data_IF_388574976799
#
_entry.id   IF_388574976799
#
_cell.length_a   1.000
_cell.length_b   1.000
_cell.length_c   1.000
_cell.angle_alpha   90.00
_cell.angle_beta   90.00
_cell.angle_gamma   90.00
#
_symmetry.space_group_name_H-M   'P 1'
#
loop_
_entity.id
_entity.type
_entity.pdbx_description
1 polymer ?
#
# COMPACT_ATOMS: atom_id res chain seq x y z
N UNK A 1 21.01 40.13 2.66
CA UNK A 1 20.23 40.89 4.29
C UNK A 1 19.74 39.22 4.37
N UNK A 2 20.05 39.17 5.85
CA UNK A 2 20.49 37.86 6.38
C UNK A 2 18.77 38.10 7.02
N UNK A 3 17.51 37.10 6.94
CA UNK A 3 16.51 37.55 7.34
C UNK A 3 16.19 35.84 8.64
N UNK A 4 15.89 36.33 9.40
CA UNK A 4 15.75 35.20 10.19
C UNK A 4 13.96 35.09 10.28
N UNK A 5 13.45 33.74 10.35
CA UNK A 5 12.15 33.56 10.21
C UNK A 5 11.81 32.19 11.03
N UNK A 6 10.61 31.80 11.32
CA UNK A 6 10.21 30.87 12.04
C UNK A 6 9.84 29.36 11.17
N UNK A 7 9.97 29.82 9.75
CA UNK A 7 9.53 28.61 8.62
C UNK A 7 11.62 27.70 8.79
N UNK A 8 12.16 28.21 9.36
CA UNK A 8 13.47 27.36 9.50
C UNK A 8 14.23 26.11 10.38
N UNK A 9 12.60 26.61 11.23
CA UNK A 9 13.01 25.73 12.08
C UNK A 9 12.33 24.30 11.86
N UNK A 10 11.53 23.89 11.00
CA UNK A 10 11.13 22.96 10.17
C UNK A 10 9.52 21.93 11.26
N UNK A 11 9.19 22.66 12.19
CA UNK A 11 8.61 21.89 12.90
C UNK A 11 6.85 21.89 11.73
N UNK A 12 6.72 22.56 11.15
CA UNK A 12 5.15 22.39 10.11
C UNK A 12 5.44 21.60 9.51
N UNK A 13 6.71 21.01 8.58
CA UNK A 13 6.68 20.61 7.87
C UNK A 13 7.36 18.72 8.71
N UNK A 14 7.45 18.44 9.64
CA UNK A 14 7.35 17.79 10.86
C UNK A 14 5.76 17.24 11.03
N UNK A 15 5.10 18.26 11.41
CA UNK A 15 3.80 17.85 11.78
C UNK A 15 3.16 17.17 9.92
N UNK A 16 3.27 18.17 8.94
CA UNK A 16 2.89 17.55 7.80
C UNK A 16 2.73 16.62 7.64
N UNK A 17 4.75 15.86 7.52
CA UNK A 17 4.96 13.95 7.62
C UNK A 17 4.27 13.17 8.68
N UNK A 18 4.46 13.80 9.79
CA UNK A 18 3.27 12.51 10.60
C UNK A 18 2.16 12.45 10.64
N UNK A 19 0.80 13.45 9.82
CA UNK A 19 -0.16 13.83 9.37
C UNK A 19 -0.33 12.25 7.89
N UNK A 20 0.67 13.04 6.98
CA UNK A 20 1.17 12.22 5.77
C UNK A 20 1.21 11.08 6.16
N UNK A 21 1.81 9.98 6.92
CA UNK A 21 2.33 9.04 7.39
C UNK A 21 0.54 7.99 8.01
N UNK A 22 -0.39 8.96 8.46
CA UNK A 22 -1.44 8.62 9.19
C UNK A 22 -2.13 8.29 8.49
N UNK A 23 -2.44 9.29 7.13
CA UNK A 23 -3.46 8.90 6.13
C UNK A 23 -3.04 7.76 5.13
N UNK A 24 -1.46 7.63 4.63
CA UNK A 24 -1.51 6.64 4.01
C UNK A 24 -1.35 5.03 4.40
N UNK A 25 -1.58 5.11 5.99
CA UNK A 25 -1.33 4.05 6.91
C UNK A 25 -2.95 3.81 6.62
N UNK A 26 -4.07 4.63 6.89
CA UNK A 26 -5.34 4.37 6.92
C UNK A 26 -5.51 3.60 5.56
N UNK A 27 -5.22 4.21 4.39
CA UNK A 27 -5.34 3.68 3.01
C UNK A 27 -4.65 2.38 3.03
N UNK A 28 -3.74 1.86 3.85
CA UNK A 28 -3.12 0.86 3.90
C UNK A 28 -4.18 -0.10 4.61
N UNK A 29 -4.60 0.31 5.65
CA UNK A 29 -5.61 -0.29 6.83
C UNK A 29 -6.72 -1.05 6.04
N UNK A 30 -7.59 -0.42 5.40
CA UNK A 30 -8.44 -0.32 3.93
C UNK A 30 -8.05 -1.42 3.08
N UNK A 31 -6.71 -1.33 2.43
CA UNK A 31 -6.48 -2.45 1.63
C UNK A 31 -6.37 -4.22 2.27
N UNK A 32 -5.73 -4.00 3.38
CA UNK A 32 -5.87 -5.53 3.67
C UNK A 32 -6.97 -5.91 4.63
N UNK A 33 -7.88 -4.77 4.74
CA UNK A 33 -8.99 -5.55 4.92
C UNK A 33 -9.89 -6.11 3.58
N UNK A 34 -9.50 -5.57 2.81
CA UNK A 34 -9.84 -5.84 1.13
C UNK A 34 -9.51 -7.69 0.66
N UNK A 35 -8.21 -7.02 0.84
CA UNK A 35 -7.70 -8.39 0.89
C UNK A 35 -8.17 -9.42 1.77
N UNK A 36 -8.18 -9.34 2.89
CA UNK A 36 -8.76 -10.21 3.97
C UNK A 36 -10.43 -10.90 3.29
N UNK A 37 -11.28 -9.85 3.35
CA UNK A 37 -12.07 -10.34 2.42
C UNK A 37 -12.41 -11.02 1.15
N UNK A 38 -11.55 -10.82 0.53
CA UNK A 38 -11.37 -11.84 -0.65
C UNK A 38 -10.98 -13.02 -0.51
N UNK A 39 -10.35 -13.55 0.29
CA UNK A 39 -9.49 -14.29 0.72
C UNK A 39 -10.33 -15.34 1.62
N UNK A 40 -11.05 -14.88 2.24
CA UNK A 40 -12.02 -15.02 3.20
C UNK A 40 -13.29 -15.76 3.10
N UNK A 41 -13.45 -17.17 2.54
CA UNK A 41 -15.24 -17.82 2.12
C UNK A 41 -15.73 -17.08 2.93
N UNK A 42 -16.46 -16.65 3.88
CA UNK A 42 -16.98 -16.48 4.45
C UNK A 42 -17.41 -14.82 4.18
N UNK A 43 -16.61 -14.57 3.69
CA UNK A 43 -16.88 -12.63 3.23
C UNK A 43 -16.62 -12.94 1.95
N UNK A 44 -16.15 -13.50 1.18
CA UNK A 44 -15.96 -12.97 -0.32
C UNK A 44 -16.71 -13.70 -0.97
N UNK A 45 -18.24 -13.53 -0.47
CA UNK A 45 -19.45 -13.98 -1.54
C UNK A 45 -18.91 -14.92 -2.91
N UNK A 46 -18.57 -16.15 -2.20
CA UNK A 46 -18.70 -17.38 -3.34
C UNK A 46 -17.09 -17.56 -4.12
N UNK A 47 -16.14 -16.76 -3.58
CA UNK A 47 -14.82 -16.90 -3.79
C UNK A 47 -14.40 -18.06 -3.12
N UNK A 48 -13.14 -18.56 -3.80
CA UNK A 48 -12.29 -20.29 -2.91
C UNK A 48 -11.50 -19.72 -1.98
N UNK A 49 -11.59 -20.03 -0.71
CA UNK A 49 -10.32 -19.65 -0.04
C UNK A 49 -9.17 -19.42 -0.56
N UNK A 50 -8.82 -18.59 -0.39
CA UNK A 50 -7.43 -17.74 -0.49
C UNK A 50 -7.12 -18.01 -2.04
N UNK A 51 -8.10 -17.67 -2.94
CA UNK A 51 -8.50 -17.92 -4.33
C UNK A 51 -7.63 -18.70 -4.83
N UNK A 52 -7.95 -19.95 -4.47
CA UNK A 52 -7.17 -21.22 -5.05
C UNK A 52 -7.80 -22.16 -5.25
N UNK A 53 -7.86 -22.99 -6.24
CA UNK A 53 -8.88 -24.32 -6.75
C UNK A 53 -8.76 -25.39 -6.07
N UNK A 54 -7.22 -25.59 -5.48
CA UNK A 54 -6.57 -26.81 -4.95
C UNK A 54 -6.35 -26.42 -3.16
N UNK A 55 -7.55 -26.13 -2.72
CA UNK A 55 -7.24 -25.65 -1.54
C UNK A 55 -6.78 -26.97 -0.28
N UNK A 56 -5.76 -26.86 0.25
CA UNK A 56 -4.80 -27.69 0.87
C UNK A 56 -3.72 -28.35 0.14
N UNK A 57 -3.54 -28.41 -0.91
CA UNK A 57 -2.46 -28.42 -1.43
C UNK A 57 -1.93 -27.23 -2.16
N UNK A 58 -2.68 -26.30 -2.18
CA UNK A 58 -2.02 -25.04 -2.71
C UNK A 58 -2.53 -23.62 -1.11
N UNK A 59 -1.49 -23.12 -0.88
CA UNK A 59 -1.69 -22.05 -0.17
C UNK A 59 -2.24 -20.79 -0.65
N UNK A 60 -2.23 -20.72 -2.02
CA UNK A 60 -2.59 -19.50 -2.59
C UNK A 60 -2.39 -18.25 -2.06
N UNK A 61 -3.14 -16.97 -1.89
CA UNK A 61 -3.47 -15.39 -1.50
C UNK A 61 -3.18 -15.73 0.49
N UNK A 62 -2.83 -16.68 1.08
CA UNK A 62 -2.67 -16.71 2.48
C UNK A 62 -1.79 -16.00 3.01
N UNK A 63 -0.66 -15.98 2.51
CA UNK A 63 0.77 -15.31 2.63
C UNK A 63 0.60 -13.62 2.11
N UNK A 64 0.43 -13.55 0.86
CA UNK A 64 0.07 -12.31 0.79
C UNK A 64 -0.70 -11.62 2.09
N UNK A 65 -1.74 -12.12 2.39
CA UNK A 65 -2.63 -11.55 3.29
C UNK A 65 -1.83 -11.23 4.80
N UNK A 66 -1.20 -12.20 4.82
CA UNK A 66 -0.53 -12.27 6.50
C UNK A 66 0.63 -11.39 6.15
N UNK A 67 1.71 -10.89 4.84
CA UNK A 67 2.09 -10.03 4.61
C UNK A 67 1.61 -8.58 4.73
N UNK A 68 0.55 -8.12 4.04
CA UNK A 68 -0.70 -6.99 4.62
C UNK A 68 -0.69 -6.79 5.70
N UNK A 69 -1.22 -7.50 6.56
CA UNK A 69 -1.28 -7.52 7.68
C UNK A 69 0.22 -7.13 8.80
N UNK A 70 0.99 -7.88 8.37
CA UNK A 70 2.60 -7.71 9.18
C UNK A 70 2.81 -6.18 8.83
N UNK A 71 2.79 -5.59 7.64
CA UNK A 71 3.03 -4.09 6.77
C UNK A 71 2.27 -3.40 7.72
N UNK A 72 1.14 -3.57 7.82
CA UNK A 72 -0.21 -2.46 7.98
C UNK A 72 0.13 -2.65 9.81
N UNK A 73 0.30 -3.56 10.52
CA UNK A 73 0.85 -3.49 11.91
C UNK A 73 1.93 -2.85 12.26
N UNK A 74 3.03 -2.80 11.41
CA UNK A 74 4.22 -1.48 11.19
C UNK A 74 4.11 -0.55 11.06
N UNK A 75 3.06 -0.26 10.39
CA UNK A 75 2.34 1.39 10.25
C UNK A 75 1.97 1.71 11.17
N UNK A 76 1.15 1.44 12.01
CA UNK A 76 0.63 1.41 13.18
C UNK A 76 1.86 1.44 14.34
N UNK A 77 3.06 1.31 14.70
CA UNK A 77 4.71 1.74 15.19
C UNK A 77 4.89 2.69 14.53
N UNK A 78 5.26 2.64 13.16
CA UNK A 78 5.59 4.08 12.52
C UNK A 78 4.95 5.28 12.38
N UNK A 79 3.97 5.03 12.61
CA UNK A 79 2.59 6.34 12.95
C UNK A 79 2.61 6.74 13.88
N UNK A 80 3.50 6.66 15.03
CA UNK A 80 3.83 7.37 16.24
C UNK A 80 3.95 8.85 16.19
N UNK A 81 3.86 9.64 16.21
CA UNK A 81 4.03 11.08 16.14
C UNK A 81 5.71 11.28 16.41
N UNK A 82 6.66 11.63 15.11
CA UNK A 82 7.93 12.40 15.86
C UNK A 82 8.22 13.62 16.27
N UNK A 83 6.72 14.64 15.76
CA UNK A 83 6.41 15.87 15.72
C UNK A 83 6.38 16.21 17.17
N UNK A 84 5.78 15.20 17.86
CA UNK A 84 5.46 15.78 19.44
C UNK A 84 6.53 15.75 20.63
N UNK A 85 7.77 15.39 19.79
CA UNK A 85 9.26 15.08 20.13
C UNK A 85 10.14 16.07 20.42
N UNK A 86 11.31 16.30 21.14
CA UNK A 86 12.11 17.72 21.12
C UNK A 86 12.95 17.28 21.93
N UNK A 87 14.31 17.68 21.74
CA UNK A 87 15.47 17.08 22.45
C UNK A 87 16.44 18.43 22.33
N UNK A 88 16.93 19.16 23.44
CA UNK A 88 17.75 20.18 22.96
C UNK A 88 19.25 19.71 22.68
N UNK A 89 19.52 20.55 21.58
CA UNK A 89 21.12 20.59 21.26
C UNK A 89 22.39 21.08 21.37
N UNK A 90 23.03 21.09 20.61
CA UNK A 90 24.08 22.16 20.65
C UNK A 90 24.70 22.62 21.80
N UNK A 91 24.44 22.19 22.97
CA UNK A 91 25.20 22.96 24.29
C UNK A 91 23.50 23.35 25.08
N UNK A 92 22.55 23.47 24.37
CA UNK A 92 21.03 24.73 24.48
C UNK A 92 21.02 25.48 23.44
N UNK A 93 21.68 25.48 22.73
CA UNK A 93 21.69 26.57 21.59
C UNK A 93 20.49 26.21 20.76
N UNK A 94 20.33 24.62 20.43
CA UNK A 94 19.35 24.40 19.99
C UNK A 94 18.05 23.82 21.19
N UNK A 95 17.23 24.97 21.62
CA UNK A 95 16.51 24.50 22.98
C UNK A 95 15.10 23.68 22.41
N UNK A 96 14.28 23.87 21.19
CA UNK A 96 12.96 23.28 20.60
C UNK A 96 13.74 23.21 19.55
N UNK A 97 14.07 21.28 19.27
CA UNK A 97 14.46 20.65 17.74
C UNK A 97 13.62 20.46 17.32
N UNK A 98 13.06 20.27 16.06
CA UNK A 98 12.12 19.83 15.13
C UNK A 98 12.78 17.96 14.98
N UNK A 99 11.78 17.42 15.09
CA UNK A 99 12.18 16.22 14.71
C UNK A 99 11.79 15.62 13.32
N UNK A 100 11.92 16.74 12.19
CA UNK A 100 11.37 16.85 11.01
C UNK A 100 11.97 15.34 10.10
N UNK A 101 13.57 15.00 10.17
CA UNK A 101 13.78 14.00 9.34
C UNK A 101 13.90 12.70 10.28
N UNK A 102 13.26 12.31 11.50
CA UNK A 102 12.96 11.60 12.22
C UNK A 102 10.80 11.13 11.69
N UNK A 103 10.50 12.32 11.39
CA UNK A 103 9.08 12.39 10.81
C UNK A 103 8.95 11.68 9.21
N UNK A 104 10.36 12.91 8.30
CA UNK A 104 10.35 12.19 7.36
C UNK A 104 10.72 10.50 6.62
N UNK A 105 11.77 9.88 7.64
CA UNK A 105 12.02 8.57 7.28
C UNK A 105 10.94 7.48 7.39
N UNK A 106 10.20 7.81 8.87
CA UNK A 106 9.03 7.10 9.40
C UNK A 106 8.08 7.01 7.73
N UNK A 107 7.37 8.72 7.80
CA UNK A 107 6.37 8.57 6.37
C UNK A 107 6.48 8.18 5.12
N UNK A 108 8.27 8.16 4.87
CA UNK A 108 8.73 7.16 3.72
C UNK A 108 8.71 5.59 3.65
N UNK A 109 8.90 4.88 5.15
CA UNK A 109 8.46 3.84 5.12
C UNK A 109 7.37 3.24 5.47
N UNK A 110 6.43 4.08 5.85
CA UNK A 110 4.72 4.40 5.71
C UNK A 110 3.95 3.77 4.26
N UNK A 111 4.55 4.92 3.42
CA UNK A 111 4.34 4.85 2.05
C UNK A 111 4.69 3.92 1.41
N UNK A 112 6.03 3.59 1.30
CA UNK A 112 6.92 1.94 0.73
C UNK A 112 5.57 0.67 1.49
N UNK A 113 5.45 0.29 2.64
CA UNK A 113 4.34 -0.09 2.94
C UNK A 113 3.09 -0.15 2.54
N UNK A 114 2.86 0.93 2.13
CA UNK A 114 1.42 0.98 1.96
C UNK A 114 1.14 0.82 0.44
N UNK A 115 2.36 0.97 -0.19
CA UNK A 115 1.99 0.42 -1.64
C UNK A 115 2.11 -0.73 -1.97
N UNK A 116 2.96 -1.50 -1.23
CA UNK A 116 2.75 -3.40 -1.35
C UNK A 116 1.81 -3.50 -0.97
N UNK A 117 1.22 -3.34 0.14
CA UNK A 117 -0.53 -3.53 0.65
C UNK A 117 -1.40 -3.12 -0.56
N UNK A 118 -1.02 -1.77 -1.10
CA UNK A 118 -2.07 -1.49 -2.30
C UNK A 118 -1.77 -2.96 -3.57
N UNK A 119 -0.83 -3.34 -3.95
CA UNK A 119 0.03 -4.03 -4.92
C UNK A 119 -1.17 -5.93 -4.62
N UNK A 120 -0.75 -6.16 -3.24
CA UNK A 120 -1.77 -7.27 -2.55
C UNK A 120 -2.77 -7.52 -2.82
N UNK A 121 -3.32 -5.86 -2.25
CA UNK A 121 -4.70 -5.73 -3.14
C UNK A 121 -4.98 -6.22 -4.36
N UNK A 122 -4.54 -5.77 -5.00
CA UNK A 122 -4.71 -5.73 -6.87
C UNK A 122 -4.59 -7.10 -7.14
N UNK A 123 -3.10 -7.79 -6.72
CA UNK A 123 -2.54 -8.65 -7.48
C UNK A 123 -4.51 -9.78 -6.98
N UNK A 124 -4.58 -9.92 -5.51
CA UNK A 124 -5.82 -11.06 -5.12
C UNK A 124 -6.91 -10.11 -5.80
N UNK A 125 -7.58 -9.39 -5.96
CA UNK A 125 -8.75 -8.66 -6.90
C UNK A 125 -8.55 -9.29 -8.10
N UNK A 126 -7.26 -9.42 -9.19
CA UNK A 126 -6.80 -10.18 -10.12
C UNK A 126 -7.49 -11.30 -10.30
N UNK A 127 -6.57 -12.24 -9.33
CA UNK A 127 -7.19 -13.66 -9.28
C UNK A 127 -8.52 -13.90 -8.88
N UNK A 128 -9.40 -12.85 -7.90
CA UNK A 128 -10.50 -12.71 -7.43
C UNK A 128 -11.63 -12.81 -8.78
N UNK A 129 -11.38 -12.30 -10.04
CA UNK A 129 -11.90 -11.51 -10.84
C UNK A 129 -12.06 -12.75 -12.36
N UNK A 130 -11.18 -13.76 -12.05
CA UNK A 130 -10.93 -14.64 -12.61
C UNK A 130 -12.01 -15.67 -12.54
N UNK A 131 -12.41 -15.78 -10.95
CA UNK A 131 -12.92 -17.32 -10.33
C UNK A 131 -14.43 -16.27 -10.51
N UNK A 132 -15.01 -15.54 -11.54
CA UNK A 132 -16.33 -15.07 -11.46
C UNK A 132 -16.39 -15.30 -12.93
N UNK A 133 -15.38 -16.62 -13.90
CA UNK A 133 -15.80 -16.41 -14.71
C UNK A 133 -17.54 -16.93 -15.24
N UNK A 134 -18.24 -16.97 -16.10
CA UNK A 134 -18.09 -16.13 -17.03
C UNK A 134 -18.31 -14.75 -17.54
N UNK A 135 -18.64 -13.87 -15.91
CA UNK A 135 -18.75 -12.61 -15.84
C UNK A 135 -18.01 -11.96 -16.51
N UNK A 136 -18.03 -11.04 -17.02
CA UNK A 136 -17.22 -9.94 -17.52
C UNK A 136 -17.22 -8.47 -16.66
N UNK A 137 -15.76 -7.95 -16.53
CA UNK A 137 -15.89 -6.82 -15.57
C UNK A 137 -16.12 -5.49 -16.66
N UNK A 138 -16.39 -4.95 -15.83
CA UNK A 138 -16.45 -2.57 -16.71
C UNK A 138 -15.34 -2.67 -17.25
N UNK A 139 -15.10 -1.83 -18.39
CA UNK A 139 -13.73 -1.39 -19.09
C UNK A 139 -12.80 -1.06 -18.27
N UNK A 140 -12.94 -0.26 -17.35
CA UNK A 140 -11.87 0.15 -16.09
C UNK A 140 -11.41 -0.78 -15.41
N UNK A 141 -11.77 -1.67 -14.75
CA UNK A 141 -11.52 -2.88 -14.34
C UNK A 141 -10.75 -3.81 -15.01
N UNK A 142 -11.36 -4.29 -16.30
CA UNK A 142 -10.86 -5.11 -17.79
C UNK A 142 -9.24 -4.53 -17.39
N UNK A 143 -9.20 -3.27 -18.06
CA UNK A 143 -7.98 -2.14 -18.03
C UNK A 143 -6.30 -2.99 -17.35
N UNK A 144 -7.02 -2.59 -16.28
CA UNK A 144 -6.45 -3.05 -14.42
C UNK A 144 -6.42 -4.23 -14.48
N UNK A 145 -7.35 -5.53 -14.70
CA UNK A 145 -6.67 -6.69 -14.61
C UNK A 145 -5.54 -7.02 -15.76
N UNK A 146 -5.96 -6.52 -17.00
CA UNK A 146 -4.66 -6.59 -18.02
C UNK A 146 -3.11 -6.25 -17.77
N UNK A 147 -3.27 -5.00 -17.63
CA UNK A 147 -2.13 -4.35 -16.75
C UNK A 147 -1.69 -5.37 -15.66
N UNK A 148 -2.32 -5.76 -14.63
CA UNK A 148 -1.46 -6.36 -13.60
C UNK A 148 -1.11 -7.88 -14.15
N UNK A 149 -1.64 -8.78 -14.71
CA UNK A 149 -1.39 -9.96 -15.67
C UNK A 149 -0.21 -9.81 -16.58
N UNK A 150 -0.24 -8.05 -17.03
CA UNK A 150 0.95 -8.46 -18.21
C UNK A 150 2.66 -8.53 -17.02
N UNK A 151 1.91 -7.75 -15.54
CA UNK A 151 3.59 -8.22 -14.55
C UNK A 151 3.25 -9.40 -13.74
N UNK A 152 2.19 -10.09 -13.60
CA UNK A 152 2.34 -11.22 -12.26
C UNK A 152 0.98 -12.09 -13.36
N UNK A 153 1.32 -13.30 -13.94
CA UNK A 153 0.81 -14.42 -13.88
C UNK A 153 -0.65 -14.88 -13.33
N UNK A 154 -1.23 -15.18 -13.63
CA UNK A 154 -2.31 -16.13 -12.51
C UNK A 154 -1.30 -17.03 -11.43
N UNK A 155 -1.88 -16.65 -10.35
CA UNK A 155 -1.28 -18.02 -9.32
C UNK A 155 -2.15 -19.23 -9.50
N UNK A 156 -1.79 -19.90 -10.16
CA UNK A 156 -2.63 -21.47 -10.51
C UNK A 156 -2.29 -22.46 -9.37
N UNK A 157 -0.71 -22.35 -9.00
CA UNK A 157 0.56 -23.18 -8.25
C UNK A 157 1.28 -22.05 -7.26
N UNK A 158 1.25 -22.60 -5.65
CA UNK A 158 2.23 -21.65 -4.80
C UNK A 158 3.21 -21.47 -6.11
N UNK A 159 3.76 -20.40 -5.74
CA UNK A 159 5.03 -19.76 -6.14
C UNK A 159 5.45 -18.79 -5.17
N UNK A 160 6.74 -18.14 -5.02
CA UNK A 160 7.43 -17.02 -4.28
C UNK A 160 6.59 -15.72 -5.25
N UNK A 161 5.58 -14.64 -4.20
CA UNK A 161 5.15 -13.43 -4.95
C UNK A 161 6.13 -12.65 -5.09
N UNK A 162 6.92 -12.43 -3.97
CA UNK A 162 7.35 -10.98 -3.52
C UNK A 162 8.07 -10.14 -5.21
N UNK A 163 8.49 -10.82 -5.97
CA UNK A 163 8.75 -10.08 -7.41
C UNK A 163 7.71 -9.55 -7.93
N UNK A 164 6.42 -10.22 -7.90
CA UNK A 164 5.13 -9.82 -8.43
C UNK A 164 4.55 -9.06 -7.64
N UNK A 165 4.74 -8.57 -6.39
CA UNK A 165 4.13 -7.85 -5.60
C UNK A 165 5.03 -5.91 -5.52
N UNK A 166 6.27 -6.89 -5.63
CA UNK A 166 7.19 -5.18 -5.84
C UNK A 166 6.80 -5.01 -7.25
N UNK A 167 6.79 -5.42 -8.52
CA UNK A 167 6.60 -5.09 -10.04
C UNK A 167 5.12 -4.07 -10.18
N UNK A 168 4.32 -4.59 -8.97
CA UNK A 168 3.29 -3.83 -8.87
C UNK A 168 3.24 -2.89 -8.24
N UNK A 169 3.60 -2.76 -6.67
CA UNK A 169 3.93 -1.35 -5.97
C UNK A 169 4.64 -0.50 -6.77
N UNK A 170 5.87 -0.75 -7.79
CA UNK A 170 6.29 0.10 -8.82
C UNK A 170 5.44 0.36 -9.74
N UNK A 171 4.35 -0.09 -10.12
CA UNK A 171 3.37 0.61 -11.14
C UNK A 171 2.29 1.67 -10.25
N UNK A 172 2.30 1.41 -8.88
CA UNK A 172 1.24 2.00 -8.60
C UNK A 172 2.02 3.40 -8.09
N UNK A 173 3.68 3.19 -7.90
CA UNK A 173 4.31 4.24 -7.38
C UNK A 173 4.92 5.41 -8.39
N UNK A 174 4.44 4.56 -9.99
CA UNK A 174 4.60 5.54 -11.31
C UNK A 174 4.17 6.13 -11.34
N UNK A 175 2.76 5.41 -11.40
CA UNK A 175 1.70 5.82 -12.22
C UNK A 175 0.84 5.05 -13.57
N UNK A 176 2.04 4.12 -13.75
CA UNK A 176 2.06 3.33 -15.29
C UNK A 176 0.33 2.54 -14.86
N UNK A 177 -0.27 1.73 -13.90
CA UNK A 177 -1.18 1.37 -13.64
C UNK A 177 -2.42 2.39 -14.06
N UNK A 178 -2.58 3.47 -13.80
CA UNK A 178 -3.33 4.70 -13.74
C UNK A 178 -3.71 4.75 -14.91
N UNK A 179 -2.34 5.02 -15.57
CA UNK A 179 -2.58 5.84 -16.77
C UNK A 179 -2.73 4.89 -17.76
N UNK A 180 -2.83 3.02 -18.04
CA UNK A 180 -2.98 2.06 -18.72
C UNK A 180 -4.65 1.91 -18.27
N UNK A 181 -5.13 1.95 -17.06
CA UNK A 181 -6.70 2.46 -17.11
C UNK A 181 -7.12 3.59 -17.92
N UNK A 182 -6.78 4.84 -17.28
CA UNK A 182 -7.30 6.22 -17.98
C UNK A 182 -7.08 6.34 -20.05
N UNK A 183 -6.01 5.36 -20.75
CA UNK A 183 -5.85 4.95 -22.28
C UNK A 183 -7.30 4.49 -22.50
N UNK A 184 -7.84 3.54 -21.60
CA UNK A 184 -9.26 2.67 -22.09
C UNK A 184 -10.69 4.00 -21.59
N UNK A 185 -10.55 4.51 -20.32
CA UNK A 185 -11.74 4.95 -20.23
C UNK A 185 -11.96 6.28 -19.95
N UNK A 186 -10.56 6.94 -20.45
CA UNK A 186 -10.36 8.13 -20.36
C UNK A 186 -10.15 8.70 -19.01
N UNK A 187 -9.76 10.03 -18.74
CA UNK A 187 -9.76 11.02 -17.24
C UNK A 187 -10.04 10.38 -16.48
N UNK A 188 -9.35 9.80 -15.05
CA UNK A 188 -10.44 9.63 -13.80
C UNK A 188 -10.34 10.96 -13.06
N UNK A 189 -11.72 11.57 -12.62
CA UNK A 189 -12.07 12.43 -12.54
C UNK A 189 -11.45 12.46 -10.52
#
# INVERSE_FOLDING_TARGET
MLVSNGNFHGQPIAFALDALAMACSELANISERRVERLVNPNLSDGLPAFLTSDGGLNSGFMIPQYVAASLVSENKVLCHPASVDSIPTSAGQEDHVSMGNAAGLKAWQVLANSERALAMELLAGAQGVEFLAPLEPGAGVRAAHAFVRSLSPRLDDDRPLAADIEAVAVAVRDGSLIAAVEAEVGGLE
#
